data_IF_785489075851
#
_entry.id   IF_785489075851
#
_cell.length_a   1.000
_cell.length_b   1.000
_cell.length_c   1.000
_cell.angle_alpha   90.00
_cell.angle_beta   90.00
_cell.angle_gamma   90.00
#
_symmetry.space_group_name_H-M   'P 1'
#
loop_
_entity.id
_entity.type
_entity.pdbx_description
1 polymer ?
#
# COMPACT_ATOMS: atom_id res chain seq x y z
N UNK A 1 5.27 -4.49 4.98
CA UNK A 1 4.30 -6.05 5.36
C UNK A 1 2.73 -6.17 5.37
N UNK A 2 2.13 -7.48 5.41
CA UNK A 2 0.92 -7.48 5.75
C UNK A 2 -0.12 -7.12 4.66
N UNK A 3 0.44 -7.08 3.16
CA UNK A 3 -0.57 -6.87 1.73
C UNK A 3 -0.39 -8.55 1.40
N UNK A 4 -2.23 -8.94 1.42
CA UNK A 4 -2.40 -9.89 0.72
C UNK A 4 -2.87 -10.03 -0.68
N UNK A 5 -2.26 -9.11 -1.52
CA UNK A 5 -2.93 -9.03 -3.00
C UNK A 5 -1.90 -10.26 -3.87
N UNK A 6 -2.21 -10.64 -4.77
CA UNK A 6 -1.14 -11.06 -5.92
C UNK A 6 0.37 -11.03 -5.73
N UNK A 7 0.44 -9.53 -6.12
CA UNK A 7 1.90 -8.77 -5.92
C UNK A 7 2.91 -9.12 -4.77
N UNK A 8 2.07 -9.42 -3.51
CA UNK A 8 2.64 -9.12 -2.44
C UNK A 8 3.23 -10.55 -2.47
N UNK A 9 2.24 -11.72 -2.73
CA UNK A 9 2.15 -13.03 -2.03
C UNK A 9 2.69 -13.36 -2.91
N UNK A 10 3.46 -12.96 -4.50
CA UNK A 10 3.94 -14.34 -5.57
C UNK A 10 5.48 -13.67 -5.73
N UNK A 11 5.62 -11.61 -5.35
CA UNK A 11 7.02 -11.63 -6.01
C UNK A 11 7.28 -10.98 -4.57
N UNK A 12 8.44 -10.51 -4.68
CA UNK A 12 9.80 -9.88 -3.84
C UNK A 12 9.93 -8.23 -4.30
N UNK A 13 9.88 -7.73 -3.17
CA UNK A 13 10.50 -6.17 -3.42
C UNK A 13 11.23 -6.42 -4.43
N UNK A 14 12.47 -6.57 -4.28
CA UNK A 14 13.81 -6.79 -5.07
C UNK A 14 13.49 -7.26 -6.52
N UNK A 15 12.61 -8.02 -7.29
CA UNK A 15 12.24 -8.37 -8.18
C UNK A 15 11.23 -7.14 -8.44
N UNK A 16 10.41 -6.55 -8.03
CA UNK A 16 10.10 -5.47 -8.72
C UNK A 16 10.41 -4.52 -8.95
N UNK A 17 11.72 -3.99 -7.65
CA UNK A 17 12.50 -2.99 -8.41
C UNK A 17 13.38 -3.16 -9.88
N UNK A 18 13.79 -4.45 -10.07
CA UNK A 18 14.32 -5.25 -11.46
C UNK A 18 13.34 -4.80 -12.36
N UNK A 19 12.26 -5.14 -12.41
CA UNK A 19 11.18 -4.88 -13.16
C UNK A 19 11.30 -3.55 -14.16
N UNK A 20 10.86 -2.53 -12.56
CA UNK A 20 11.14 -1.47 -12.53
C UNK A 20 12.52 -0.48 -13.69
N UNK A 21 13.24 -1.06 -13.20
CA UNK A 21 14.61 -0.63 -14.18
C UNK A 21 14.99 -1.24 -15.50
N UNK A 22 14.13 -2.68 -15.24
CA UNK A 22 14.43 -3.39 -16.32
C UNK A 22 13.19 -2.65 -17.76
N UNK A 23 12.42 -2.16 -17.42
CA UNK A 23 10.88 -1.15 -18.09
C UNK A 23 10.60 -1.92 -18.67
N UNK A 24 9.89 -3.49 -17.65
CA UNK A 24 9.40 -4.81 -18.11
C UNK A 24 7.93 -3.80 -17.92
N UNK A 25 6.83 -4.17 -19.11
CA UNK A 25 5.66 -4.09 -18.70
C UNK A 25 4.81 -4.87 -17.64
N UNK A 26 5.43 -5.74 -17.29
CA UNK A 26 4.80 -6.33 -15.82
C UNK A 26 5.11 -5.66 -14.59
N UNK A 27 6.36 -4.51 -14.86
CA UNK A 27 5.89 -3.94 -13.56
C UNK A 27 5.05 -3.06 -13.18
N UNK A 28 4.56 -2.41 -14.20
CA UNK A 28 2.77 -1.38 -14.19
C UNK A 28 2.21 -2.46 -14.13
N UNK A 29 1.87 -3.58 -14.39
CA UNK A 29 0.74 -5.19 -13.80
C UNK A 29 0.71 -4.94 -12.68
N UNK A 30 1.71 -5.20 -11.91
CA UNK A 30 2.07 -5.77 -10.59
C UNK A 30 1.99 -4.54 -9.87
N UNK A 31 2.16 -3.45 -10.16
CA UNK A 31 2.10 -2.63 -9.44
C UNK A 31 0.62 -1.86 -9.19
N UNK A 32 -0.14 -1.86 -10.04
CA UNK A 32 -1.67 -1.47 -10.14
C UNK A 32 -2.27 -2.35 -9.21
N UNK A 33 -2.19 -3.68 -9.30
CA UNK A 33 -2.52 -5.00 -8.72
C UNK A 33 -2.54 -4.65 -6.97
N UNK A 34 -0.99 -4.21 -6.68
CA UNK A 34 -0.52 -3.92 -5.68
C UNK A 34 -1.99 -2.64 -4.82
N UNK A 35 -1.54 -1.53 -5.75
CA UNK A 35 -2.00 0.00 -5.52
C UNK A 35 -3.66 -0.36 -5.07
N UNK A 36 -4.62 -0.92 -6.19
CA UNK A 36 -5.62 -1.34 -6.06
C UNK A 36 -6.03 -1.89 -5.00
N UNK A 37 -5.53 -3.36 -4.31
CA UNK A 37 -5.66 -3.60 -3.53
C UNK A 37 -5.48 -2.90 -1.93
N UNK A 38 -4.67 -1.88 -1.70
CA UNK A 38 -4.13 -1.00 -0.86
C UNK A 38 -5.20 0.14 -0.74
N UNK A 39 -5.90 0.56 -1.88
CA UNK A 39 -6.70 1.95 -1.83
C UNK A 39 -8.36 1.04 -1.63
N UNK A 40 -8.54 -0.24 -1.99
CA UNK A 40 -9.72 -0.68 -1.85
C UNK A 40 -10.18 -1.57 -0.32
N UNK A 41 -8.60 -1.74 0.38
CA UNK A 41 -8.79 -2.08 1.86
C UNK A 41 -8.57 -0.75 2.84
N UNK A 42 -8.48 0.79 2.23
CA UNK A 42 -8.36 1.87 2.45
C UNK A 42 -9.63 2.33 3.08
N UNK A 43 -10.45 2.53 1.90
CA UNK A 43 -11.40 2.90 1.58
C UNK A 43 -12.44 1.78 2.47
N UNK A 44 -12.42 0.29 2.45
CA UNK A 44 -13.45 -0.69 3.44
C UNK A 44 -13.04 -0.12 5.21
N UNK A 45 -11.60 0.18 5.41
CA UNK A 45 -11.09 0.58 6.54
C UNK A 45 -12.48 1.59 7.11
N UNK A 46 -12.28 2.89 5.94
CA UNK A 46 -13.03 4.33 6.32
C UNK A 46 -14.55 3.69 6.79
N UNK A 47 -15.17 2.80 5.69
CA UNK A 47 -16.67 2.74 5.93
C UNK A 47 -16.78 2.05 7.30
N UNK A 48 -15.66 0.97 7.61
CA UNK A 48 -16.07 0.07 8.72
C UNK A 48 -15.99 1.12 10.02
N UNK A 49 -15.03 2.26 9.82
CA UNK A 49 -14.41 3.33 10.92
C UNK A 49 -16.01 4.17 11.11
N UNK A 50 -16.57 4.57 10.20
CA UNK A 50 -17.62 5.31 10.24
C UNK A 50 -18.79 4.88 10.67
N UNK A 51 -19.01 3.19 10.39
CA UNK A 51 -20.49 2.75 10.77
C UNK A 51 -20.25 2.10 12.32
N UNK A 52 -18.86 2.24 13.06
CA UNK A 52 -18.72 1.79 14.17
C UNK A 52 -18.31 3.58 15.07
N UNK A 53 -18.45 4.65 14.28
CA UNK A 53 -18.50 6.08 15.30
C UNK A 53 -16.68 6.24 15.73
N UNK A 54 -15.84 5.66 15.33
CA UNK A 54 -14.21 5.66 15.42
C UNK A 54 -13.52 6.21 13.94
N UNK A 55 -14.22 6.90 13.33
CA UNK A 55 -13.48 7.36 12.28
C UNK A 55 -12.01 7.91 12.22
N UNK A 56 -12.19 9.48 13.15
CA UNK A 56 -11.03 10.11 13.51
C UNK A 56 -9.85 9.11 14.52
N UNK A 57 -10.04 8.22 15.18
CA UNK A 57 -8.68 7.11 15.41
C UNK A 57 -8.24 6.32 14.10
N UNK A 58 -9.48 5.68 13.47
CA UNK A 58 -8.78 5.07 12.29
C UNK A 58 -7.81 6.41 11.60
N UNK A 59 -8.37 7.86 11.39
CA UNK A 59 -7.72 8.49 10.23
C UNK A 59 -6.32 8.78 11.09
N UNK A 60 -6.34 9.27 12.25
CA UNK A 60 -4.95 9.54 12.87
C UNK A 60 -3.57 8.01 12.66
N UNK A 61 -4.85 6.94 12.90
CA UNK A 61 -3.16 5.84 12.78
C UNK A 61 -3.01 5.87 11.11
N UNK A 62 -3.81 5.54 10.47
CA UNK A 62 -3.48 5.77 9.16
C UNK A 62 -2.76 6.53 8.46
N UNK A 63 -3.11 8.30 9.06
CA UNK A 63 -2.28 9.43 8.36
C UNK A 63 -0.55 9.09 9.15
N UNK A 64 -0.45 8.49 10.77
CA UNK A 64 0.74 8.71 11.12
C UNK A 64 1.40 7.22 10.63
N UNK A 65 0.86 6.52 10.36
CA UNK A 65 1.38 5.48 9.62
C UNK A 65 2.13 5.82 7.96
N UNK A 66 1.25 6.22 7.45
CA UNK A 66 1.85 7.00 6.34
C UNK A 66 3.29 7.88 6.25
N UNK A 67 2.62 8.55 6.89
CA UNK A 67 3.59 10.14 7.05
C UNK A 67 5.09 9.54 7.73
N UNK A 68 4.85 8.37 8.77
CA UNK A 68 6.26 8.05 9.51
C UNK A 68 7.38 7.02 8.15
N UNK A 69 6.44 6.63 7.31
CA UNK A 69 6.98 5.80 6.20
C UNK A 69 7.68 7.19 5.37
N UNK A 70 6.94 7.72 4.73
CA UNK A 70 7.24 8.83 3.86
C UNK A 70 8.79 9.70 4.58
N UNK A 71 8.67 9.69 5.82
CA UNK A 71 9.72 10.93 6.29
C UNK A 71 11.47 9.87 6.41
N UNK A 72 10.58 8.66 6.41
CA UNK A 72 11.79 7.78 6.87
C UNK A 72 12.62 6.91 4.85
N UNK A 73 11.90 7.65 3.65
CA UNK A 73 12.32 7.78 2.93
C UNK A 73 13.19 9.05 2.19
N UNK A 74 12.75 9.95 2.44
CA UNK A 74 13.45 11.11 2.46
C UNK A 74 14.44 11.67 3.10
N UNK A 75 15.16 10.82 3.76
CA UNK A 75 16.39 10.77 4.41
C UNK A 75 18.09 10.10 3.58
N UNK A 76 17.53 9.73 2.27
CA UNK A 76 18.59 8.85 1.55
C UNK A 76 18.81 9.57 0.29
#
# INVERSE_FOLDING_TARGET
EGCDCYTCTHYSRAYLHHLFKAREMNASTLASIHNERFIVRLVDGIRASIDAGSFDEYRADVLGAYYATARSEGRR
#
